data_IF_657730054049
#
_entry.id   IF_657730054049
#
_cell.length_a   1.000
_cell.length_b   1.000
_cell.length_c   1.000
_cell.angle_alpha   90.00
_cell.angle_beta   90.00
_cell.angle_gamma   90.00
#
_symmetry.space_group_name_H-M   'P 1'
#
loop_
_entity.id
_entity.type
_entity.pdbx_description
1 polymer ?
#
# COMPACT_ATOMS: atom_id res chain seq x y z
N UNK A 1 -36.81 12.40 -4.71
CA UNK A 1 -36.72 11.02 -4.60
C UNK A 1 -36.72 10.45 -5.83
N UNK A 2 -35.46 9.64 -5.89
CA UNK A 2 -34.92 8.59 -7.24
C UNK A 2 -34.99 7.23 -6.29
N UNK A 3 -35.82 6.26 -7.41
CA UNK A 3 -36.45 5.29 -6.65
C UNK A 3 -35.54 4.45 -6.71
N UNK A 4 -34.41 4.30 -6.53
CA UNK A 4 -33.29 3.32 -6.63
C UNK A 4 -32.94 2.54 -5.01
N UNK A 5 -33.19 3.03 -4.34
CA UNK A 5 -33.28 2.42 -3.21
C UNK A 5 -33.58 2.64 -1.90
N UNK A 6 -34.77 1.79 -2.03
CA UNK A 6 -35.67 2.79 -0.35
C UNK A 6 -35.51 2.29 1.27
N UNK A 7 -34.69 1.65 1.32
CA UNK A 7 -34.13 0.68 2.47
C UNK A 7 -33.11 1.26 3.37
N UNK A 8 -32.40 1.88 2.66
CA UNK A 8 -30.97 2.33 3.04
C UNK A 8 -29.98 1.36 3.12
N UNK A 9 -30.07 -0.34 2.40
CA UNK A 9 -29.33 -1.31 1.84
C UNK A 9 -28.62 -1.25 1.00
N UNK A 10 -28.56 -0.31 0.19
CA UNK A 10 -27.73 0.08 -1.06
C UNK A 10 -26.35 0.75 -0.65
N UNK A 11 -26.68 1.75 0.33
CA UNK A 11 -26.07 2.75 0.88
C UNK A 11 -24.87 1.88 1.97
N UNK A 12 -25.65 1.23 2.49
CA UNK A 12 -24.42 -0.08 3.05
C UNK A 12 -23.42 -1.08 2.20
N UNK A 13 -24.44 -1.43 0.99
CA UNK A 13 -23.89 -2.21 -0.12
C UNK A 13 -22.34 -0.90 -0.74
N UNK A 14 -22.91 0.18 -0.81
CA UNK A 14 -21.77 0.96 -1.79
C UNK A 14 -21.06 1.67 -0.78
N UNK A 15 -21.43 1.32 0.68
CA UNK A 15 -20.03 1.80 1.51
C UNK A 15 -19.37 0.67 2.31
N UNK A 16 -19.61 -0.81 1.89
CA UNK A 16 -19.05 -2.20 2.23
C UNK A 16 -18.41 -2.20 0.73
N UNK A 17 -18.36 -1.94 -0.51
CA UNK A 17 -17.39 -1.82 -1.63
C UNK A 17 -16.84 -0.66 -1.36
N UNK A 18 -17.08 0.48 -0.90
CA UNK A 18 -16.24 1.90 -0.74
C UNK A 18 -15.37 1.83 0.50
N UNK A 19 -15.56 0.59 1.43
CA UNK A 19 -14.80 -0.22 2.18
C UNK A 19 -13.72 -1.11 1.95
N UNK A 20 -13.96 -1.81 0.58
CA UNK A 20 -13.45 -2.81 0.32
C UNK A 20 -12.53 -2.10 -0.80
N UNK A 21 -13.28 -0.99 -1.35
CA UNK A 21 -12.38 -0.46 -2.46
C UNK A 21 -11.23 0.14 -1.52
N UNK A 22 -11.58 1.18 -0.32
CA UNK A 22 -10.57 1.92 0.45
C UNK A 22 -9.98 1.01 0.89
N UNK A 23 -9.41 -0.21 0.67
CA UNK A 23 -8.08 -1.11 1.12
C UNK A 23 -6.89 -0.21 0.65
N UNK A 24 -6.72 1.21 2.06
CA UNK A 24 -5.25 0.97 2.42
C UNK A 24 -4.24 1.59 0.93
N UNK A 25 -4.34 2.08 0.21
CA UNK A 25 -3.69 2.66 -0.55
C UNK A 25 -2.71 3.53 -0.08
N UNK A 26 -1.65 2.98 0.83
CA UNK A 26 -0.64 3.87 1.11
C UNK A 26 -0.03 2.94 2.72
N UNK A 27 -0.45 2.04 3.01
CA UNK A 27 0.10 1.47 4.02
C UNK A 27 1.56 0.74 3.41
N UNK A 28 2.67 1.08 4.50
CA UNK A 28 4.11 0.52 4.38
C UNK A 28 3.97 -0.74 5.01
N UNK A 29 4.58 -2.34 3.79
CA UNK A 29 4.66 -3.02 3.64
C UNK A 29 6.23 -3.41 3.94
N UNK A 30 6.55 -4.54 4.63
CA UNK A 30 7.75 -4.75 5.13
C UNK A 30 8.57 -5.62 3.70
N UNK A 31 9.58 -5.04 3.29
CA UNK A 31 10.08 -6.34 2.18
C UNK A 31 11.33 -7.09 2.76
N UNK A 32 11.76 -6.48 4.23
CA UNK A 32 13.14 -6.77 4.54
C UNK A 32 13.03 -6.30 5.74
N UNK A 33 13.16 -7.63 7.09
CA UNK A 33 12.57 -7.76 8.38
C UNK A 33 14.60 -8.33 8.87
N UNK A 34 14.36 -7.27 10.22
CA UNK A 34 15.77 -7.16 11.06
C UNK A 34 16.99 -8.04 10.65
N UNK A 35 17.09 -7.63 9.11
CA UNK A 35 18.49 -7.91 8.96
C UNK A 35 19.45 -7.03 9.58
N UNK A 36 21.01 -7.50 9.63
CA UNK A 36 22.19 -7.01 10.01
C UNK A 36 23.37 -6.72 8.73
N UNK A 37 22.74 -7.27 7.44
CA UNK A 37 23.18 -7.25 6.28
C UNK A 37 23.10 -6.10 5.32
N UNK A 38 24.01 -5.56 5.43
CA UNK A 38 23.92 -4.07 4.54
C UNK A 38 23.91 -4.35 2.67
N UNK A 39 24.39 -5.64 2.58
CA UNK A 39 24.25 -5.88 1.38
C UNK A 39 22.84 -6.21 1.14
N UNK A 40 22.17 -7.14 1.53
CA UNK A 40 20.81 -7.50 2.33
C UNK A 40 19.89 -6.11 1.57
N UNK A 41 20.23 -5.19 2.26
CA UNK A 41 19.47 -4.11 3.00
C UNK A 41 19.85 -3.37 1.69
N UNK A 42 20.69 -3.31 0.76
CA UNK A 42 21.11 -2.27 -0.39
C UNK A 42 20.61 -3.46 -1.65
N UNK A 43 20.56 -4.69 -1.51
CA UNK A 43 19.42 -5.64 -2.83
C UNK A 43 17.86 -5.06 -2.80
N UNK A 44 17.29 -4.90 -1.52
CA UNK A 44 15.88 -4.01 -0.88
C UNK A 44 15.42 -3.31 -1.56
N UNK A 45 16.73 -2.10 -1.34
CA UNK A 45 16.60 -0.65 -2.16
C UNK A 45 16.44 -0.67 -3.31
N UNK A 46 17.36 -1.30 -3.79
CA UNK A 46 17.63 -1.99 -5.27
C UNK A 46 16.26 -2.07 -6.19
N UNK A 47 15.53 -3.43 -5.37
CA UNK A 47 14.60 -3.56 -5.89
C UNK A 47 13.08 -2.65 -5.81
N UNK A 48 13.44 -1.68 -4.62
CA UNK A 48 12.23 -0.85 -4.94
C UNK A 48 12.03 0.39 -6.04
N UNK A 49 13.57 0.55 -6.04
CA UNK A 49 14.08 1.44 -7.43
C UNK A 49 13.41 0.76 -8.52
N UNK A 50 13.90 -0.07 -8.97
CA UNK A 50 13.18 -1.18 -10.31
C UNK A 50 11.98 -0.93 -10.56
N UNK A 51 10.89 -0.85 -9.26
CA UNK A 51 9.74 -1.04 -9.37
C UNK A 51 9.23 -0.25 -8.90
N UNK A 52 9.65 1.41 -9.37
CA UNK A 52 9.43 2.35 -8.66
C UNK A 52 8.64 3.02 -7.38
N UNK A 53 8.95 1.40 -6.82
CA UNK A 53 8.19 1.87 -5.05
C UNK A 53 8.97 2.80 -4.50
N UNK A 54 8.33 3.57 -3.05
CA UNK A 54 8.43 3.80 -2.59
C UNK A 54 9.33 2.94 -1.43
N UNK A 55 10.16 3.71 -1.03
CA UNK A 55 10.75 2.78 0.33
C UNK A 55 11.46 3.36 1.88
N UNK A 56 11.55 2.90 2.74
CA UNK A 56 11.77 3.25 3.83
C UNK A 56 12.76 2.53 4.58
N UNK A 57 13.85 2.58 5.01
CA UNK A 57 14.67 1.84 6.14
C UNK A 57 14.28 2.50 7.50
N UNK A 58 13.97 1.78 8.31
CA UNK A 58 14.03 1.94 9.83
C UNK A 58 15.19 0.85 10.55
N UNK A 59 16.10 1.46 11.45
CA UNK A 59 16.90 1.29 12.37
C UNK A 59 16.65 0.63 13.73
N UNK A 60 16.33 -0.60 13.69
CA UNK A 60 15.97 -1.05 14.89
C UNK A 60 16.92 -1.63 16.17
N UNK A 61 16.90 -2.24 17.35
CA UNK A 61 17.79 -2.59 17.91
C UNK A 61 18.48 -3.96 17.47
N UNK A 62 17.70 -4.55 17.03
CA UNK A 62 17.88 -5.94 16.21
C UNK A 62 18.57 -5.83 14.58
N UNK A 63 18.96 -4.63 14.45
CA UNK A 63 19.18 -4.14 12.74
C UNK A 63 18.55 -3.49 11.76
N UNK A 64 17.94 -3.64 10.85
CA UNK A 64 17.50 -2.94 9.94
C UNK A 64 16.29 -3.73 9.33
N UNK A 65 15.15 -2.71 9.17
CA UNK A 65 13.25 -3.49 8.67
C UNK A 65 14.06 -2.56 6.98
N UNK A 66 13.57 -2.54 6.02
CA UNK A 66 13.11 -2.67 4.69
C UNK A 66 11.74 -2.77 4.42
N UNK A 67 10.94 -1.84 4.57
CA UNK A 67 9.42 -1.22 3.95
C UNK A 67 9.06 -0.78 2.62
N UNK A 68 8.21 -0.83 2.37
CA UNK A 68 8.07 -0.19 0.89
C UNK A 68 6.66 -0.08 0.69
N UNK A 69 6.08 0.60 -0.09
CA UNK A 69 4.59 1.22 -0.19
C UNK A 69 4.57 1.36 -1.87
N UNK A 70 3.29 0.95 -2.13
CA UNK A 70 3.40 0.99 -3.77
C UNK A 70 2.06 2.96 -4.02
N UNK A 71 2.73 3.74 -4.34
CA UNK A 71 1.85 4.74 -4.76
C UNK A 71 1.87 5.23 -6.17
N UNK A 72 1.33 3.54 -6.93
CA UNK A 72 0.16 4.01 -7.83
C UNK A 72 -0.54 4.06 -7.87
N UNK A 73 -0.62 5.71 -7.91
CA UNK A 73 -1.98 6.21 -8.55
C UNK A 73 -2.11 5.57 -9.72
N UNK A 74 -3.48 4.84 -9.44
CA UNK A 74 -4.10 4.11 -10.79
C UNK A 74 -4.15 5.75 -11.68
N UNK A 75 -3.32 5.63 -13.13
CA UNK A 75 -3.55 6.75 -13.85
C UNK A 75 -5.04 6.40 -13.97
N UNK A 76 -5.80 7.64 -14.09
CA UNK A 76 -7.45 7.37 -14.24
C UNK A 76 -7.01 7.34 -15.96
N UNK A 77 -7.54 6.04 -16.57
CA UNK A 77 -7.85 5.66 -18.09
C UNK A 77 -8.80 6.52 -17.93
N UNK A 78 -8.61 7.87 -18.49
CA UNK A 78 -9.80 9.13 -18.70
C UNK A 78 -8.62 9.62 -20.31
N UNK A 79 -8.68 9.16 -21.35
CA UNK A 79 -8.85 10.30 -22.42
C UNK A 79 -9.22 9.46 -23.97
#
# INVERSE_FOLDING_TARGET
MTSDCPDGYCKQKIQAIDNAIGHKKNEWSTLLHDTHNYSDVSKALRFCEVFHLESKVSVTANGFVVQFRNDIRKIDENE
#
